data_IF_777730349376
#
_entry.id   IF_777730349376
#
_cell.length_a   1.000
_cell.length_b   1.000
_cell.length_c   1.000
_cell.angle_alpha   90.00
_cell.angle_beta   90.00
_cell.angle_gamma   90.00
#
_symmetry.space_group_name_H-M   'P 1'
#
loop_
_entity.id
_entity.type
_entity.pdbx_description
1 polymer ?
#
# COMPACT_ATOMS: atom_id res chain seq x y z
N UNK A 1 14.09 -19.74 0.89
CA UNK A 1 13.66 -18.02 0.81
C UNK A 1 14.47 -16.81 0.75
N UNK A 2 14.06 -16.34 0.00
CA UNK A 2 14.98 -15.09 0.08
C UNK A 2 14.66 -14.01 1.12
N UNK A 3 15.91 -13.22 1.52
CA UNK A 3 15.38 -12.73 2.69
C UNK A 3 15.56 -11.13 2.09
N UNK A 4 14.42 -10.65 3.03
CA UNK A 4 13.62 -9.47 2.43
C UNK A 4 15.01 -8.17 2.94
N UNK A 5 14.99 -7.88 1.73
CA UNK A 5 16.42 -6.21 1.73
C UNK A 5 16.13 -5.33 2.30
N UNK A 6 16.46 -5.13 3.53
CA UNK A 6 16.33 -4.04 4.67
C UNK A 6 17.05 -2.88 4.36
N UNK A 7 16.61 -1.74 3.71
CA UNK A 7 17.93 -0.26 3.23
C UNK A 7 17.40 0.69 4.43
N UNK A 8 18.09 0.58 4.91
CA UNK A 8 18.35 2.61 5.74
C UNK A 8 19.00 3.74 4.66
N UNK A 9 17.84 4.52 4.57
CA UNK A 9 18.41 5.87 4.13
C UNK A 9 17.88 7.60 4.74
N UNK A 10 19.23 8.05 4.60
CA UNK A 10 18.66 9.27 5.57
C UNK A 10 19.17 10.50 4.41
N UNK A 11 18.46 11.94 4.80
CA UNK A 11 19.02 12.99 3.82
C UNK A 11 17.63 13.44 3.61
N UNK A 12 17.78 14.12 2.16
CA UNK A 12 16.96 14.53 1.74
C UNK A 12 15.99 13.41 1.00
N UNK A 13 14.80 14.10 0.12
CA UNK A 13 14.23 12.93 -0.52
C UNK A 13 15.02 12.30 -1.44
N UNK A 14 15.87 13.22 -2.20
CA UNK A 14 16.57 13.20 -3.41
C UNK A 14 17.28 11.94 -3.28
N UNK A 15 18.29 12.44 -1.76
CA UNK A 15 19.51 11.36 -0.77
C UNK A 15 18.81 9.82 -0.68
N UNK A 16 17.74 9.86 -0.28
CA UNK A 16 16.69 8.69 0.44
C UNK A 16 16.34 7.88 -1.10
N UNK A 17 16.34 8.31 -2.05
CA UNK A 17 15.81 7.81 -3.03
C UNK A 17 17.10 7.13 -3.92
N UNK A 18 17.87 7.84 -3.76
CA UNK A 18 19.76 8.00 -4.33
C UNK A 18 20.05 6.26 -3.40
N UNK A 19 19.88 6.35 -1.90
CA UNK A 19 20.40 5.25 -1.68
C UNK A 19 19.61 3.89 -2.12
N UNK A 20 17.85 4.31 -2.00
CA UNK A 20 17.07 3.00 -1.96
C UNK A 20 17.33 2.47 -3.71
N UNK A 21 17.96 2.86 -4.87
CA UNK A 21 17.85 3.32 -5.89
C UNK A 21 19.06 2.55 -5.92
N UNK A 22 20.31 2.49 -5.33
CA UNK A 22 21.41 1.97 -5.28
C UNK A 22 21.63 0.50 -5.04
N UNK A 23 21.05 0.32 -3.63
CA UNK A 23 20.90 -1.02 -2.70
C UNK A 23 20.13 -1.65 -3.14
N UNK A 24 18.61 -1.47 -4.02
CA UNK A 24 17.66 -2.42 -4.91
C UNK A 24 18.02 -2.40 -6.25
N UNK A 25 18.98 -2.34 -6.95
CA UNK A 25 19.10 -1.98 -8.22
C UNK A 25 18.71 -3.17 -9.33
N UNK A 26 19.19 -4.43 -8.53
CA UNK A 26 19.00 -5.52 -9.70
C UNK A 26 17.14 -5.58 -9.80
N UNK A 27 16.62 -5.01 -8.16
CA UNK A 27 15.08 -5.87 -7.97
C UNK A 27 14.48 -5.19 -8.90
N UNK A 28 14.29 -3.35 -9.13
CA UNK A 28 14.30 -2.48 -10.09
C UNK A 28 14.15 -2.95 -11.00
N UNK A 29 15.33 -3.21 -11.79
CA UNK A 29 15.78 -4.09 -12.99
C UNK A 29 14.42 -4.89 -13.40
N UNK A 30 14.51 -6.07 -12.24
CA UNK A 30 13.96 -7.55 -12.67
C UNK A 30 12.21 -6.53 -12.40
N UNK A 31 12.05 -5.77 -11.89
CA UNK A 31 10.60 -5.16 -11.66
C UNK A 31 10.44 -4.84 -13.35
N UNK A 32 11.03 -4.08 -13.61
CA UNK A 32 10.80 -3.22 -15.19
C UNK A 32 10.55 -4.41 -16.04
N UNK A 33 11.64 -5.22 -15.75
CA UNK A 33 11.46 -6.39 -16.77
C UNK A 33 10.17 -7.34 -16.56
N UNK A 34 9.39 -7.54 -15.43
CA UNK A 34 8.61 -8.25 -15.49
C UNK A 34 7.25 -7.27 -15.74
N UNK A 35 7.48 -6.13 -15.53
CA UNK A 35 6.01 -5.59 -15.94
C UNK A 35 6.14 -5.31 -17.52
N UNK A 36 6.92 -5.63 -17.97
CA UNK A 36 7.25 -4.93 -19.49
C UNK A 36 7.09 -6.47 -20.20
N UNK A 37 6.74 -7.73 -19.67
CA UNK A 37 5.77 -9.17 -19.21
C UNK A 37 4.42 -8.75 -19.37
N UNK A 38 4.24 -8.42 -18.28
CA UNK A 38 2.82 -8.55 -17.69
C UNK A 38 2.10 -7.50 -18.26
N UNK A 39 2.10 -6.38 -18.66
CA UNK A 39 1.22 -5.21 -19.20
C UNK A 39 0.64 -5.86 -20.24
N UNK A 40 1.72 -6.04 -21.62
CA UNK A 40 0.73 -6.58 -22.65
C UNK A 40 -0.28 -7.80 -22.47
N UNK A 41 -0.26 -8.14 -21.46
CA UNK A 41 -1.64 -9.03 -21.62
C UNK A 41 -2.63 -8.77 -20.43
N UNK A 42 -2.36 -7.68 -20.25
CA UNK A 42 -4.10 -6.72 -19.21
C UNK A 42 -4.68 -6.06 -20.27
N UNK A 43 -5.74 -6.46 -19.79
CA UNK A 43 -7.36 -5.96 -20.37
C UNK A 43 -7.38 -4.24 -20.18
N UNK A 44 -7.60 -3.42 -21.54
CA UNK A 44 -6.92 -2.18 -21.18
C UNK A 44 -5.75 -1.39 -21.73
N UNK A 45 -4.29 -2.28 -21.45
CA UNK A 45 -3.23 -2.01 -21.84
C UNK A 45 -3.39 -1.21 -23.02
N UNK A 46 -2.70 -0.17 -23.12
CA UNK A 46 -3.05 0.88 -24.41
C UNK A 46 -1.92 0.84 -25.44
N UNK A 47 -1.04 -0.19 -24.88
CA UNK A 47 0.34 -0.47 -25.85
C UNK A 47 1.57 0.44 -25.42
N UNK A 48 1.31 2.01 -24.76
CA UNK A 48 1.86 2.69 -23.99
C UNK A 48 3.06 2.59 -22.96
N UNK A 49 3.93 2.51 -22.71
CA UNK A 49 4.73 2.66 -21.47
C UNK A 49 4.72 3.78 -21.01
N UNK A 50 3.95 4.93 -20.87
CA UNK A 50 3.42 6.26 -20.29
C UNK A 50 2.75 6.48 -19.59
N UNK A 51 3.00 7.28 -18.35
CA UNK A 51 2.14 8.01 -17.75
C UNK A 51 0.88 8.74 -18.10
N UNK A 52 -0.36 8.89 -17.97
CA UNK A 52 -0.99 9.57 -18.73
C UNK A 52 -0.64 11.33 -18.27
N UNK A 53 -0.90 11.73 -19.64
CA UNK A 53 -0.71 13.35 -20.21
C UNK A 53 -1.18 14.15 -18.70
N UNK A 54 -0.15 15.07 -18.03
CA UNK A 54 -0.37 15.76 -16.84
C UNK A 54 -0.41 15.26 -15.29
N UNK A 55 -0.51 14.04 -15.26
CA UNK A 55 -0.17 13.16 -14.51
C UNK A 55 1.33 13.44 -13.30
N UNK A 56 2.41 13.88 -14.34
CA UNK A 56 3.64 14.79 -13.95
C UNK A 56 3.67 15.58 -13.07
N UNK A 57 3.17 16.98 -13.85
CA UNK A 57 3.21 17.99 -13.52
C UNK A 57 2.41 17.90 -12.23
N UNK A 58 0.95 17.51 -12.43
CA UNK A 58 0.19 17.85 -11.08
C UNK A 58 0.91 16.84 -9.75
N UNK A 59 1.78 15.77 -10.26
CA UNK A 59 2.67 15.48 -9.08
C UNK A 59 3.71 16.45 -8.61
N UNK A 60 4.40 16.97 -9.41
CA UNK A 60 5.54 18.07 -9.36
C UNK A 60 4.79 18.93 -8.78
N UNK A 61 3.49 19.73 -9.12
CA UNK A 61 3.04 20.90 -8.41
C UNK A 61 2.55 20.59 -7.22
N UNK A 62 2.26 19.53 -6.70
CA UNK A 62 1.54 18.63 -5.34
C UNK A 62 3.00 18.58 -4.45
N UNK A 63 3.54 17.49 -5.00
CA UNK A 63 4.53 16.88 -4.12
C UNK A 63 6.09 16.88 -4.54
N UNK A 64 6.80 17.93 -4.99
CA UNK A 64 7.80 18.19 -5.88
C UNK A 64 9.07 17.21 -5.14
N UNK A 65 8.99 17.14 -4.29
CA UNK A 65 9.73 16.24 -3.21
C UNK A 65 10.22 14.43 -3.08
N UNK A 66 8.45 14.31 -3.43
CA UNK A 66 8.53 13.09 -3.87
C UNK A 66 8.83 12.49 -5.26
N UNK A 67 8.62 13.57 -5.89
CA UNK A 67 9.28 13.80 -7.80
C UNK A 67 10.87 13.40 -7.42
N UNK A 68 11.32 14.37 -6.39
CA UNK A 68 12.80 14.35 -6.02
C UNK A 68 13.24 12.92 -5.88
N UNK A 69 12.68 12.20 -4.51
CA UNK A 69 12.69 11.11 -3.93
C UNK A 69 12.82 10.04 -5.27
N UNK A 70 11.87 10.06 -6.22
CA UNK A 70 11.71 8.87 -7.18
C UNK A 70 12.80 9.15 -8.42
N UNK A 71 13.30 10.65 -8.71
CA UNK A 71 14.41 10.94 -9.57
C UNK A 71 15.79 10.69 -8.77
N UNK A 72 16.08 10.48 -7.66
CA UNK A 72 17.00 9.69 -6.77
C UNK A 72 17.29 8.21 -6.84
N UNK A 73 16.23 7.30 -6.82
CA UNK A 73 15.70 6.14 -7.07
C UNK A 73 16.53 5.58 -8.42
N UNK A 74 15.84 6.84 -9.29
CA UNK A 74 16.15 6.44 -11.34
C UNK A 74 17.66 6.58 -11.37
N UNK A 75 18.24 7.32 -10.90
CA UNK A 75 20.06 7.66 -10.50
C UNK A 75 20.69 6.79 -10.14
N UNK A 76 20.02 6.25 -8.86
CA UNK A 76 20.75 5.49 -7.92
C UNK A 76 20.75 4.13 -8.34
N UNK A 77 19.41 3.69 -9.72
CA UNK A 77 19.40 2.14 -10.03
C UNK A 77 19.70 2.36 -11.47
N UNK A 78 20.10 3.48 -12.16
CA UNK A 78 20.70 3.74 -13.38
C UNK A 78 19.19 3.20 -14.18
N UNK A 79 18.21 3.42 -13.46
CA UNK A 79 17.06 2.97 -14.49
C UNK A 79 16.45 4.86 -14.87
N UNK A 80 15.39 4.10 -16.02
CA UNK A 80 14.27 5.57 -16.32
C UNK A 80 14.02 6.45 -15.48
N UNK A 81 13.81 7.68 -15.48
CA UNK A 81 12.60 8.22 -14.36
C UNK A 81 11.11 8.06 -15.08
N UNK A 82 11.27 8.12 -16.01
CA UNK A 82 9.78 7.53 -16.92
C UNK A 82 9.83 6.14 -16.79
N UNK A 83 10.52 5.62 -16.50
CA UNK A 83 9.91 3.92 -16.41
C UNK A 83 9.70 3.92 -14.82
N UNK A 84 10.22 4.65 -13.88
CA UNK A 84 9.73 4.53 -12.45
C UNK A 84 8.62 5.39 -12.04
N UNK A 85 8.39 6.42 -12.85
CA UNK A 85 7.06 7.70 -12.66
C UNK A 85 5.76 6.47 -13.06
N UNK A 86 6.04 6.10 -14.53
CA UNK A 86 5.22 5.29 -14.93
C UNK A 86 4.23 4.06 -13.68
N UNK A 87 5.30 3.10 -13.30
CA UNK A 87 5.13 2.47 -12.56
C UNK A 87 4.71 2.84 -11.37
N UNK A 88 4.76 3.76 -10.79
CA UNK A 88 4.02 4.85 -9.62
C UNK A 88 2.65 5.51 -10.35
N UNK A 89 2.43 5.46 -11.45
CA UNK A 89 1.16 6.16 -12.05
C UNK A 89 0.47 4.60 -12.76
N UNK A 90 0.51 3.11 -12.62
CA UNK A 90 0.47 1.97 -12.81
C UNK A 90 -1.00 2.36 -12.73
N UNK A 91 -1.77 2.59 -11.94
CA UNK A 91 -3.35 2.60 -11.82
C UNK A 91 -3.76 3.37 -12.29
N UNK A 92 -3.31 4.74 -12.94
CA UNK A 92 -3.97 5.37 -13.45
C UNK A 92 -3.75 5.47 -15.16
N UNK A 93 -2.44 4.45 -15.49
CA UNK A 93 -2.58 4.35 -16.58
C UNK A 93 -3.09 2.77 -17.60
N UNK A 94 -4.04 2.27 -16.34
CA UNK A 94 -4.43 0.86 -16.85
C UNK A 94 -5.85 1.17 -16.69
N UNK A 95 -6.27 2.45 -16.78
CA UNK A 95 -7.46 3.15 -16.57
C UNK A 95 -8.80 2.00 -15.72
N UNK A 96 -7.63 2.10 -14.37
CA UNK A 96 -8.33 1.37 -12.72
C UNK A 96 -9.06 -0.13 -12.57
N UNK A 97 -8.26 -1.02 -13.61
CA UNK A 97 -9.18 -2.37 -13.56
C UNK A 97 -7.56 -2.66 -13.22
N UNK A 98 -6.91 -2.45 -12.02
CA UNK A 98 -5.77 -3.31 -11.06
C UNK A 98 -5.81 -4.60 -11.07
N UNK A 99 -5.49 -5.25 -10.86
CA UNK A 99 -5.27 -6.54 -10.49
C UNK A 99 -5.53 -6.93 -8.60
N UNK A 100 -5.04 -5.31 -8.26
CA UNK A 100 -5.35 -5.04 -6.37
C UNK A 100 -6.03 -5.77 -5.83
N UNK A 101 -6.04 -6.24 -4.99
CA UNK A 101 -6.42 -7.19 -3.68
C UNK A 101 -5.92 -7.00 -2.48
N UNK A 102 -6.21 -6.08 -1.77
CA UNK A 102 -5.20 -5.96 -0.54
C UNK A 102 -6.58 -6.30 0.91
N UNK A 103 -5.95 -6.32 1.83
CA UNK A 103 -6.73 -6.93 3.17
C UNK A 103 -6.09 -5.86 3.94
N UNK A 104 -6.16 -4.85 4.69
CA UNK A 104 -6.29 -4.09 5.74
C UNK A 104 -7.05 -4.07 7.19
N UNK A 105 -6.36 -4.24 8.44
CA UNK A 105 -7.13 -4.69 9.74
C UNK A 105 -6.36 -3.53 10.98
N UNK A 106 -7.35 -2.60 11.00
CA UNK A 106 -6.74 -1.57 12.19
C UNK A 106 -7.25 -2.08 13.84
N UNK A 107 -6.79 -2.57 14.68
CA UNK A 107 -6.82 -2.98 15.62
C UNK A 107 -6.61 -2.26 17.04
N UNK A 108 -7.02 -2.09 18.07
CA UNK A 108 -6.90 -1.24 19.67
C UNK A 108 -7.01 -2.07 20.83
N UNK A 109 -6.15 -2.72 21.04
CA UNK A 109 -5.77 -4.08 22.06
C UNK A 109 -5.23 -3.41 23.21
N UNK A 110 -5.92 -3.26 24.61
CA UNK A 110 -4.96 -2.96 25.79
C UNK A 110 -4.47 -1.66 25.66
N UNK A 111 -4.86 -0.62 25.06
CA UNK A 111 -4.43 0.59 24.42
C UNK A 111 -3.40 0.70 23.52
N UNK A 112 -3.06 -0.29 23.14
CA UNK A 112 -1.79 -0.33 21.94
C UNK A 112 -2.77 -0.31 20.78
N UNK A 113 -2.20 0.28 20.07
CA UNK A 113 -2.85 0.48 18.56
C UNK A 113 -1.39 -0.75 17.52
N UNK A 114 -2.59 -1.45 16.49
CA UNK A 114 -1.81 -2.03 15.26
C UNK A 114 -2.48 -2.30 14.25
N UNK A 115 -1.66 -1.97 12.65
CA UNK A 115 -2.18 -2.39 12.04
C UNK A 115 -1.91 -3.86 11.18
N UNK A 116 -2.73 -4.37 10.31
CA UNK A 116 -2.71 -5.57 9.53
C UNK A 116 -1.98 -5.59 8.06
N UNK A 117 -1.96 -5.86 7.52
CA UNK A 117 -2.20 -5.54 5.85
C UNK A 117 -1.70 -6.84 5.39
N UNK A 118 -1.93 -7.26 3.95
CA UNK A 118 -2.07 -8.18 2.91
C UNK A 118 -2.13 -7.29 2.06
N UNK A 119 -0.81 -7.53 0.87
CA UNK A 119 -0.62 -6.60 -0.17
C UNK A 119 -0.87 -8.02 -1.36
N UNK A 120 -2.03 -7.70 -2.63
CA UNK A 120 -1.96 -9.18 -3.13
C UNK A 120 -2.40 -8.09 -4.85
N UNK A 121 -0.94 -8.94 -5.16
CA UNK A 121 -0.92 -7.86 -6.54
C UNK A 121 -0.27 -9.07 -7.44
N UNK A 122 0.65 -8.84 -8.90
CA UNK A 122 1.42 -10.04 -9.23
C UNK A 122 2.22 -10.54 -8.78
N UNK A 123 2.00 -11.99 -8.92
CA UNK A 123 3.43 -13.01 -7.56
C UNK A 123 4.69 -13.10 -8.15
N UNK A 124 4.92 -11.96 -9.56
CA UNK A 124 6.55 -11.81 -9.80
C UNK A 124 7.08 -10.66 -9.23
N UNK A 125 6.58 -9.90 -8.24
CA UNK A 125 6.71 -8.86 -7.29
C UNK A 125 6.95 -9.51 -6.12
N UNK A 126 6.36 -10.46 -5.57
CA UNK A 126 7.00 -11.17 -4.10
C UNK A 126 8.73 -11.27 -3.82
N UNK A 127 9.20 -11.25 -5.47
CA UNK A 127 10.77 -11.10 -5.67
C UNK A 127 11.24 -10.16 -5.44
N UNK A 128 11.18 -8.89 -5.58
CA UNK A 128 11.35 -7.69 -5.53
C UNK A 128 10.72 -6.80 -4.12
N UNK A 129 9.89 -7.72 -3.39
CA UNK A 129 10.20 -6.62 -1.66
C UNK A 129 11.23 -6.57 -1.22
N UNK A 130 11.03 -5.26 -1.00
CA UNK A 130 12.13 -4.35 -0.07
C UNK A 130 11.42 -3.30 1.45
N UNK A 131 12.08 -3.58 2.60
CA UNK A 131 11.67 -2.54 3.89
C UNK A 131 12.54 -1.56 3.70
N UNK A 132 12.12 -0.46 3.82
CA UNK A 132 12.81 1.43 3.91
C UNK A 132 12.59 1.38 5.13
N UNK A 133 13.69 1.85 6.15
CA UNK A 133 14.07 2.73 6.69
C UNK A 133 14.13 4.04 6.55
N UNK A 134 13.37 4.81 6.54
CA UNK A 134 13.84 6.08 6.14
C UNK A 134 13.78 7.62 6.91
N UNK A 135 14.71 8.06 6.92
CA UNK A 135 14.95 9.23 7.95
C UNK A 135 15.14 10.56 6.58
N UNK A 136 14.18 11.09 6.45
CA UNK A 136 14.14 12.56 5.86
C UNK A 136 14.31 13.73 6.80
N UNK A 137 15.15 14.49 6.23
CA UNK A 137 15.39 15.76 6.98
C UNK A 137 14.41 16.63 7.69
N UNK A 138 13.26 16.65 6.73
CA UNK A 138 12.04 17.45 7.22
C UNK A 138 10.74 16.74 7.93
N UNK A 139 10.87 15.29 7.90
CA UNK A 139 9.79 14.70 7.95
C UNK A 139 9.84 13.74 9.06
N UNK A 140 8.83 13.09 9.83
CA UNK A 140 9.09 12.05 10.71
C UNK A 140 9.96 10.50 9.75
N UNK A 141 10.61 10.03 10.58
CA UNK A 141 11.30 8.75 10.46
C UNK A 141 10.49 7.89 9.86
N UNK A 142 10.40 7.09 8.89
CA UNK A 142 9.60 6.05 8.73
C UNK A 142 10.07 4.36 8.41
N UNK A 143 8.89 3.32 8.61
CA UNK A 143 9.47 1.99 8.15
C UNK A 143 8.35 1.46 7.61
N UNK A 144 8.21 1.44 6.48
CA UNK A 144 7.82 0.70 4.93
C UNK A 144 8.07 -0.07 4.64
N UNK A 145 7.39 -1.35 4.00
CA UNK A 145 7.20 -2.45 2.84
C UNK A 145 6.86 -2.04 1.37
N UNK A 146 7.75 -2.14 0.38
CA UNK A 146 6.85 -2.20 -0.97
C UNK A 146 7.90 -3.35 -1.85
N UNK A 147 7.23 -3.27 -2.86
CA UNK A 147 7.73 -3.60 -4.07
C UNK A 147 8.60 -2.55 -5.37
N UNK A 148 10.00 -3.22 -4.99
CA UNK A 148 10.75 -1.97 -5.87
C UNK A 148 9.91 -2.12 -7.53
N UNK A 149 9.75 -0.80 -8.02
CA UNK A 149 10.11 0.56 -7.42
C UNK A 149 9.56 1.48 -7.13
N UNK A 150 8.19 0.67 -6.33
CA UNK A 150 7.09 1.38 -5.99
C UNK A 150 7.73 2.46 -4.98
N UNK A 151 7.06 3.63 -4.59
CA UNK A 151 7.23 4.55 -3.85
C UNK A 151 6.77 4.60 -2.21
N UNK A 152 7.30 4.31 -0.84
CA UNK A 152 6.17 3.25 0.75
C UNK A 152 5.03 3.92 0.29
N UNK A 153 4.26 3.05 0.73
CA UNK A 153 2.96 3.38 1.07
C UNK A 153 2.54 3.01 2.38
N UNK A 154 2.48 1.66 1.99
CA UNK A 154 2.37 0.81 3.69
C UNK A 154 3.49 0.53 4.64
N UNK A 155 2.59 1.14 5.38
CA UNK A 155 4.23 1.34 6.91
C UNK A 155 3.38 2.16 8.13
N UNK A 156 4.51 2.79 8.60
CA UNK A 156 4.11 3.33 9.79
C UNK A 156 5.24 4.82 10.22
N UNK A 157 5.30 5.61 10.75
CA UNK A 157 5.96 6.58 11.23
C UNK A 157 6.36 7.07 12.22
N UNK A 158 7.45 7.58 13.18
CA UNK A 158 8.13 7.66 14.43
C UNK A 158 7.03 8.72 15.33
N UNK A 159 6.22 9.44 14.65
CA UNK A 159 4.83 9.97 15.18
C UNK A 159 3.85 9.37 15.68
N UNK A 160 3.91 8.11 15.12
CA UNK A 160 3.26 7.04 15.97
C UNK A 160 1.86 6.46 14.84
N UNK A 161 1.61 7.39 13.58
CA UNK A 161 1.13 7.16 12.53
C UNK A 161 1.50 5.70 11.50
N UNK A 162 0.19 4.67 11.52
CA UNK A 162 0.56 3.59 10.40
C UNK A 162 -0.62 3.73 9.34
N UNK A 163 0.08 3.40 8.13
CA UNK A 163 -0.75 3.07 7.08
C UNK A 163 -1.25 2.14 6.25
N UNK A 164 -2.46 1.15 6.39
CA UNK A 164 -2.47 0.82 5.06
C UNK A 164 -3.09 0.84 4.20
N UNK A 165 -2.60 0.54 2.85
CA UNK A 165 -3.71 0.96 1.58
C UNK A 165 -4.37 -0.09 1.10
N UNK A 166 -5.57 -0.07 0.27
CA UNK A 166 -6.47 -0.91 -0.55
C UNK A 166 -6.97 0.13 -1.08
N UNK A 167 -6.66 -0.71 -2.70
CA UNK A 167 -7.19 0.08 -3.96
C UNK A 167 -8.40 0.19 -4.05
N UNK A 168 -9.36 1.23 -4.52
CA UNK A 168 -10.69 1.06 -4.93
C UNK A 168 -10.71 1.89 -6.11
N UNK A 169 -12.07 1.15 -6.55
CA UNK A 169 -12.82 1.81 -8.27
C UNK A 169 -13.58 2.44 -8.23
N UNK A 170 -13.59 4.16 -8.45
CA UNK A 170 -14.58 4.81 -8.97
C UNK A 170 -14.32 5.83 -10.11
N UNK A 171 -16.19 6.08 -10.35
CA UNK A 171 -16.54 6.59 -11.62
C UNK A 171 -16.25 7.96 -12.15
N UNK A 172 -15.36 8.56 -11.35
CA UNK A 172 -15.07 9.93 -11.19
C UNK A 172 -13.56 10.32 -11.94
N UNK A 173 -12.53 8.96 -11.87
CA UNK A 173 -10.98 9.23 -12.21
C UNK A 173 -11.21 9.99 -13.36
N UNK A 174 -9.74 10.92 -13.35
CA UNK A 174 -9.16 12.37 -13.98
C UNK A 174 -7.82 11.49 -14.11
N UNK A 175 -7.17 12.73 -14.94
CA UNK A 175 -5.74 13.34 -14.44
C UNK A 175 -5.49 13.94 -13.23
N UNK A 176 -4.37 13.76 -12.81
CA UNK A 176 -4.37 14.51 -11.47
C UNK A 176 -2.63 14.24 -10.85
N UNK A 177 -2.66 13.76 -9.28
CA UNK A 177 -1.68 13.37 -8.94
C UNK A 177 -2.01 11.81 -8.27
N UNK A 178 -0.97 10.97 -9.08
CA UNK A 178 -1.65 9.49 -9.09
C UNK A 178 -1.56 9.32 -7.35
N UNK A 179 -2.24 8.27 -7.26
CA UNK A 179 -2.78 7.96 -6.03
C UNK A 179 -1.69 7.32 -5.33
N UNK A 180 -0.51 6.49 -5.89
CA UNK A 180 0.70 6.08 -4.93
C UNK A 180 1.10 7.64 -4.27
N UNK A 181 1.36 8.64 -4.98
CA UNK A 181 2.11 9.69 -4.44
C UNK A 181 1.40 10.48 -2.85
N UNK A 182 -0.49 10.41 -3.48
CA UNK A 182 -0.81 10.66 -1.97
C UNK A 182 -0.79 9.52 -0.90
N UNK A 183 -0.44 8.53 -1.13
CA UNK A 183 -0.45 7.45 -0.40
C UNK A 183 0.88 7.89 0.52
N UNK A 184 2.17 8.14 -0.42
CA UNK A 184 3.31 8.17 0.05
C UNK A 184 3.65 9.72 1.33
N UNK A 185 2.48 10.79 0.58
CA UNK A 185 2.66 11.33 1.49
C UNK A 185 2.53 11.37 2.99
N UNK A 186 1.54 10.36 2.82
CA UNK A 186 0.41 10.20 4.70
C UNK A 186 1.74 9.68 5.23
N UNK A 187 2.45 9.30 4.58
CA UNK A 187 3.81 8.50 5.77
C UNK A 187 4.59 9.70 6.72
N UNK A 188 4.75 11.03 5.87
CA UNK A 188 5.26 12.10 6.84
C UNK A 188 4.12 12.86 7.63
N UNK A 189 3.27 12.40 7.61
CA UNK A 189 2.08 13.30 8.96
C UNK A 189 2.25 12.33 10.32
N UNK A 190 2.27 13.80 11.13
CA UNK A 190 2.59 14.10 12.41
C UNK A 190 1.04 13.11 13.07
N UNK A 191 0.16 13.80 12.38
CA UNK A 191 -1.56 13.31 12.87
C UNK A 191 -2.31 13.09 12.21
N UNK A 192 -3.72 12.37 12.61
CA UNK A 192 -4.46 11.71 11.52
C UNK A 192 -5.17 12.87 10.78
N UNK A 193 -5.12 14.00 11.53
CA UNK A 193 -5.65 15.18 10.62
C UNK A 193 -5.02 15.41 8.94
N UNK A 194 -3.48 15.69 9.40
CA UNK A 194 -2.65 16.25 8.67
C UNK A 194 -2.35 14.74 7.72
N UNK A 195 -2.93 13.69 7.88
CA UNK A 195 -2.57 12.31 6.93
C UNK A 195 -3.80 12.58 5.72
N UNK A 196 -5.09 12.96 6.53
CA UNK A 196 -6.52 13.25 5.99
C UNK A 196 -6.04 14.13 4.78
N UNK A 197 -5.51 15.15 5.42
CA UNK A 197 -5.26 16.90 3.92
C UNK A 197 -4.29 16.02 2.93
N UNK A 198 -2.91 15.30 3.30
CA UNK A 198 -1.81 14.54 2.43
C UNK A 198 -2.90 13.48 1.42
N UNK A 199 -3.89 12.65 1.93
CA UNK A 199 -4.47 11.50 1.36
C UNK A 199 -5.62 12.28 -0.22
N UNK A 200 -5.44 13.93 0.74
CA UNK A 200 -6.73 14.52 -0.17
C UNK A 200 -6.28 15.23 -1.39
N UNK A 201 -5.09 15.27 -1.86
CA UNK A 201 -5.02 16.76 -2.69
C UNK A 201 -6.27 17.00 -3.62
N UNK A 202 -6.32 18.38 -3.74
CA UNK A 202 -7.74 18.77 -4.61
C UNK A 202 -7.63 18.02 -6.12
N UNK A 203 -6.34 17.63 -6.78
CA UNK A 203 -6.41 17.45 -8.24
C UNK A 203 -6.20 16.25 -7.97
N UNK A 204 -6.17 14.97 -7.17
CA UNK A 204 -5.90 13.73 -7.46
C UNK A 204 -6.71 13.41 -8.27
N UNK A 205 -5.81 11.77 -8.93
CA UNK A 205 -6.36 11.44 -9.88
C UNK A 205 -7.78 10.39 -9.94
N UNK A 206 -7.28 9.62 -8.56
CA UNK A 206 -8.02 8.56 -8.23
C UNK A 206 -8.60 8.67 -6.50
N UNK A 207 -8.73 7.09 -6.31
CA UNK A 207 -8.79 7.33 -4.33
C UNK A 207 -8.47 5.87 -4.12
N UNK A 208 -7.63 5.82 -2.79
CA UNK A 208 -7.69 4.36 -2.17
C UNK A 208 -8.58 4.50 -1.24
N UNK A 209 -8.67 3.51 -0.27
CA UNK A 209 -8.64 3.42 0.74
C UNK A 209 -7.48 3.03 1.39
N UNK A 210 -7.42 4.02 2.87
CA UNK A 210 -6.56 4.50 3.66
C UNK A 210 -6.62 4.07 4.87
N UNK A 211 -6.34 2.54 5.66
CA UNK A 211 -6.43 2.31 6.88
C UNK A 211 -5.19 3.26 7.91
N UNK A 212 -6.05 3.89 8.27
CA UNK A 212 -4.91 4.88 9.44
C UNK A 212 -4.93 4.70 10.84
N UNK A 213 -4.15 4.16 11.31
CA UNK A 213 -3.77 3.72 12.68
C UNK A 213 -2.74 4.76 13.38
N UNK A 214 -3.25 5.44 14.33
CA UNK A 214 -2.12 6.04 15.30
C UNK A 214 -2.22 5.70 16.82
N UNK A 215 -1.28 5.37 17.22
CA UNK A 215 -0.96 5.65 18.67
C UNK A 215 -1.58 6.02 19.73
N UNK A 216 -1.92 5.31 20.71
CA UNK A 216 -3.06 6.00 21.59
C UNK A 216 -4.40 5.67 21.40
N UNK A 217 -4.52 4.64 20.42
CA UNK A 217 -6.02 3.79 20.20
C UNK A 217 -7.19 4.62 18.90
N UNK A 218 -6.45 5.50 18.43
CA UNK A 218 -7.60 6.03 16.91
C UNK A 218 -6.68 5.08 15.62
N UNK A 219 -8.21 4.77 15.19
CA UNK A 219 -8.13 3.93 13.96
C UNK A 219 -9.47 4.44 13.33
N UNK A 220 -9.42 4.55 12.02
CA UNK A 220 -10.48 4.39 10.89
C UNK A 220 -10.13 4.32 9.66
N UNK A 221 -10.94 4.04 8.34
CA UNK A 221 -10.71 4.50 6.89
C UNK A 221 -11.27 5.55 6.25
N UNK A 222 -10.02 5.91 5.56
CA UNK A 222 -10.15 7.14 4.87
C UNK A 222 -10.69 6.84 3.58
N UNK A 223 -11.87 6.45 2.93
CA UNK A 223 -12.10 6.01 1.92
C UNK A 223 -12.04 7.89 0.42
N UNK A 224 -11.22 7.31 -0.40
CA UNK A 224 -11.15 8.36 -1.17
C UNK A 224 -11.42 8.46 -2.83
N UNK A 225 -12.47 9.26 -3.33
CA UNK A 225 -12.09 9.21 -4.79
C UNK A 225 -11.40 10.63 -5.51
N UNK A 226 -11.32 10.40 -6.65
CA UNK A 226 -11.15 11.67 -7.44
C UNK A 226 -11.62 12.81 -6.92
N UNK A 227 -12.65 13.33 -6.35
CA UNK A 227 -13.27 14.39 -6.16
C UNK A 227 -14.04 14.39 -4.42
N UNK A 228 -14.36 13.42 -4.29
CA UNK A 228 -14.74 13.36 -2.98
C UNK A 228 -13.95 12.08 -2.00
N UNK A 229 -14.46 12.31 -0.79
CA UNK A 229 -13.58 11.47 0.63
C UNK A 229 -14.87 11.53 1.73
N UNK A 230 -14.39 10.49 2.43
CA UNK A 230 -15.17 9.89 3.72
C UNK A 230 -14.46 9.69 4.72
N UNK A 231 -14.21 9.67 6.04
CA UNK A 231 -13.75 8.92 7.29
C UNK A 231 -14.71 8.40 7.88
N UNK A 232 -14.34 7.18 8.06
CA UNK A 232 -15.22 6.43 8.87
C UNK A 232 -14.41 6.13 9.99
N UNK A 233 -14.77 6.44 11.13
CA UNK A 233 -13.91 5.85 12.64
C UNK A 233 -14.00 4.91 12.94
N UNK A 234 -13.47 4.03 13.22
CA UNK A 234 -13.30 2.88 13.73
C UNK A 234 -13.36 2.84 15.60
N UNK A 235 -13.81 1.98 16.21
CA UNK A 235 -13.98 2.04 17.59
C UNK A 235 -12.37 1.00 18.12
N UNK A 236 -12.45 -0.40 18.17
CA UNK A 236 -12.12 -1.11 18.61
C UNK A 236 -11.03 -1.58 17.24
N UNK A 237 -11.44 -2.41 16.17
CA UNK A 237 -11.24 -2.84 15.34
C UNK A 237 -12.16 -2.56 14.43
N UNK A 238 -11.67 -2.36 12.77
CA UNK A 238 -11.78 -1.45 11.77
C UNK A 238 -11.52 -2.42 10.58
N UNK A 239 -11.37 -2.78 9.67
CA UNK A 239 -10.87 -3.50 8.28
C UNK A 239 -11.47 -2.98 6.95
N UNK A 240 -10.67 -2.93 5.67
CA UNK A 240 -11.14 -2.80 4.26
C UNK A 240 -10.81 -3.98 3.36
N UNK A 241 -10.89 -3.87 2.39
CA UNK A 241 -10.33 -4.88 1.47
C UNK A 241 -10.82 -4.41 0.18
N UNK A 242 -10.92 -4.40 -1.30
CA UNK A 242 -11.26 -3.38 -2.26
C UNK A 242 -12.78 -2.83 -2.22
N UNK A 243 -13.82 -2.63 -2.05
CA UNK A 243 -14.84 -2.06 -1.96
C UNK A 243 -15.29 -0.97 -1.14
N UNK A 244 -16.00 0.27 -1.70
CA UNK A 244 -16.46 1.31 -0.54
C UNK A 244 -16.85 0.73 0.42
N UNK A 245 -17.05 1.39 1.28
CA UNK A 245 -18.05 0.98 3.04
C UNK A 245 -18.75 2.17 2.87
N UNK A 246 -18.38 3.46 2.61
CA UNK A 246 -19.43 4.84 2.63
C UNK A 246 -20.20 4.75 1.87
N UNK A 247 -21.74 4.98 3.08
CA UNK A 247 -22.55 5.34 1.92
C UNK A 247 -22.51 6.33 1.41
N UNK A 248 -21.84 7.44 1.51
CA UNK A 248 -21.63 8.59 0.99
C UNK A 248 -21.07 8.66 -0.75
N UNK A 249 -20.23 7.69 -0.85
CA UNK A 249 -19.26 7.61 -1.96
C UNK A 249 -20.30 6.44 -2.71
N UNK A 250 -21.06 5.46 -2.72
CA UNK A 250 -21.38 4.40 -3.09
C UNK A 250 -21.94 5.05 -4.50
N UNK A 251 -22.40 6.15 -4.89
CA UNK A 251 -22.93 7.15 -6.15
C UNK A 251 -21.37 7.00 -7.25
N UNK A 252 -20.36 7.44 -6.83
CA UNK A 252 -19.10 7.21 -7.22
C UNK A 252 -18.51 5.72 -7.52
N UNK A 253 -18.89 5.02 -6.51
CA UNK A 253 -18.10 3.72 -6.56
C UNK A 253 -19.03 2.46 -7.76
N UNK A 254 -17.53 1.65 -8.47
CA UNK A 254 -17.19 0.69 -9.00
C UNK A 254 -17.44 -0.21 -8.29
N UNK A 255 -18.52 -1.12 -8.49
CA UNK A 255 -18.97 -2.38 -8.05
C UNK A 255 -18.21 -3.22 -7.79
N UNK A 256 -17.77 -3.34 -6.17
CA UNK A 256 -16.51 -4.51 -6.10
C UNK A 256 -16.93 -5.67 -6.31
N UNK A 257 -15.39 -6.01 -6.49
CA UNK A 257 -15.26 -7.48 -7.25
C UNK A 257 -15.67 -8.20 -5.78
N UNK A 258 -16.78 -10.37 -6.56
CA UNK A 258 -16.92 -10.94 -5.77
C UNK A 258 -15.37 -10.99 -4.79
N UNK A 259 -14.62 -11.31 -5.02
CA UNK A 259 -13.33 -11.49 -4.25
C UNK A 259 -13.36 -10.35 -2.69
N UNK A 260 -13.34 -9.29 -3.26
CA UNK A 260 -13.46 -8.16 -2.19
C UNK A 260 -14.41 -7.92 -0.77
N UNK A 261 -15.57 -8.29 -1.52
CA UNK A 261 -16.82 -9.20 -0.49
C UNK A 261 -16.93 -10.47 0.23
N UNK A 262 -15.89 -11.23 -0.48
CA UNK A 262 -16.38 -12.67 0.27
C UNK A 262 -14.83 -12.33 1.21
N UNK A 263 -13.45 -11.71 1.01
CA UNK A 263 -12.67 -11.12 2.38
C UNK A 263 -13.05 -10.69 3.38
N UNK A 264 -14.02 -9.32 2.98
CA UNK A 264 -15.01 -8.46 4.20
C UNK A 264 -15.69 -9.23 4.91
N UNK A 265 -16.52 -10.05 4.35
CA UNK A 265 -17.58 -10.92 5.23
C UNK A 265 -16.78 -12.18 5.82
N UNK A 266 -15.35 -12.42 5.47
CA UNK A 266 -14.44 -13.61 6.46
C UNK A 266 -14.07 -12.58 7.74
N UNK A 267 -13.97 -11.29 7.61
CA UNK A 267 -13.11 -10.67 8.26
C UNK A 267 -14.18 -10.15 9.63
N UNK A 268 -15.66 -10.35 8.95
CA UNK A 268 -16.92 -9.88 9.85
C UNK A 268 -17.28 -11.04 10.94
N UNK A 269 -16.77 -12.43 9.73
CA UNK A 269 -16.98 -13.59 10.39
C UNK A 269 -16.10 -13.98 11.93
N UNK A 270 -14.78 -13.64 11.39
CA UNK A 270 -13.33 -13.57 12.74
C UNK A 270 -13.68 -12.81 13.76
N UNK A 271 -13.96 -11.88 13.67
CA UNK A 271 -14.49 -10.41 14.46
C UNK A 271 -15.52 -11.31 15.55
N UNK A 272 -16.45 -11.69 14.66
CA UNK A 272 -17.76 -12.93 15.97
C UNK A 272 -17.18 -13.75 16.65
N UNK A 273 -16.20 -14.66 15.88
CA UNK A 273 -15.52 -16.02 16.82
C UNK A 273 -14.80 -15.68 17.51
N UNK A 274 -13.78 -15.23 17.30
CA UNK A 274 -11.90 -15.03 18.10
C UNK A 274 -12.50 -13.62 19.27
N UNK A 275 -12.85 -14.25 20.22
CA UNK A 275 -12.67 -13.43 21.61
C UNK A 275 -11.56 -13.48 22.80
N UNK A 276 -11.21 -14.57 22.01
CA UNK A 276 -10.39 -14.73 23.34
C UNK A 276 -8.46 -14.71 22.73
N UNK A 277 -8.24 -14.08 21.52
CA UNK A 277 -6.75 -14.14 20.86
C UNK A 277 -6.90 -12.36 20.48
N UNK A 278 -5.67 -11.69 20.66
CA UNK A 278 -5.88 -10.08 20.88
C UNK A 278 -4.55 -10.06 20.74
N UNK A 279 -4.60 -8.80 19.55
CA UNK A 279 -3.20 -8.00 19.34
C UNK A 279 -3.20 -8.87 18.08
N UNK A 280 -1.31 -9.14 18.28
CA UNK A 280 -0.53 -9.75 17.21
C UNK A 280 -1.09 -11.15 16.86
N UNK A 281 -0.57 -11.97 17.69
CA UNK A 281 -1.66 -13.13 17.10
C UNK A 281 -2.50 -13.41 16.47
N UNK A 282 -3.42 -12.34 16.75
CA UNK A 282 -4.78 -12.39 15.99
C UNK A 282 -4.58 -11.54 14.63
N UNK A 283 -3.66 -10.64 14.25
CA UNK A 283 -3.25 -10.40 13.21
C UNK A 283 -2.71 -11.62 12.48
N UNK A 284 -1.58 -12.22 13.26
CA UNK A 284 -0.99 -13.55 12.41
C UNK A 284 -2.28 -14.31 11.89
N UNK A 285 -2.99 -14.58 12.78
CA UNK A 285 -3.92 -15.67 12.28
C UNK A 285 -5.08 -15.07 11.06
N UNK A 286 -5.78 -13.65 11.54
CA UNK A 286 -6.68 -13.02 10.11
C UNK A 286 -5.66 -13.61 8.93
N UNK A 287 -4.62 -12.54 8.75
CA UNK A 287 -3.95 -12.59 7.76
C UNK A 287 -3.03 -13.66 7.05
N UNK A 288 -3.43 -14.78 7.46
CA UNK A 288 -3.22 -16.09 7.14
C UNK A 288 -4.34 -17.22 6.82
N UNK A 289 -5.64 -16.28 7.19
CA UNK A 289 -6.63 -17.23 6.84
C UNK A 289 -6.83 -17.68 5.62
N UNK A 290 -7.54 -19.18 5.17
CA UNK A 290 -7.60 -19.14 3.87
C UNK A 290 -8.96 -20.00 3.81
N UNK A 291 -10.02 -19.75 4.34
CA UNK A 291 -11.55 -20.25 4.06
C UNK A 291 -11.90 -19.38 3.18
N UNK A 292 -12.36 -19.86 2.01
CA UNK A 292 -13.54 -19.15 1.08
C UNK A 292 -12.51 -19.72 -0.19
N UNK A 293 -11.21 -20.58 -0.14
CA UNK A 293 -10.40 -20.38 -1.12
C UNK A 293 -10.51 -20.76 -2.37
N UNK A 294 -10.45 -20.10 -3.75
CA UNK A 294 -9.69 -19.61 -3.97
C UNK A 294 -9.11 -17.83 -3.41
N UNK A 295 -10.42 -17.43 -2.94
CA UNK A 295 -10.91 -16.17 -2.64
C UNK A 295 -10.69 -15.74 -1.05
N UNK A 296 -9.46 -16.18 -0.57
CA UNK A 296 -9.36 -16.25 1.06
C UNK A 296 -8.85 -14.80 1.02
N UNK A 297 -8.25 -14.47 2.63
CA UNK A 297 -7.57 -13.78 3.04
C UNK A 297 -6.21 -13.79 2.74
N UNK A 298 -5.51 -14.85 3.16
CA UNK A 298 -4.32 -15.22 2.53
C UNK A 298 -4.75 -15.75 0.89
N UNK A 299 -3.80 -15.00 0.19
CA UNK A 299 -4.54 -15.09 -1.34
C UNK A 299 -3.19 -15.82 -1.97
N UNK A 300 -3.45 -17.34 -2.41
CA UNK A 300 -2.26 -17.94 -3.46
C UNK A 300 -1.99 -17.69 -4.78
N UNK A 301 -1.18 -17.69 -5.16
CA UNK A 301 -1.10 -17.26 -6.85
C UNK A 301 -1.42 -18.34 -7.60
N UNK A 302 -0.75 -19.58 -7.73
CA UNK A 302 -0.99 -20.67 -7.97
C UNK A 302 -2.50 -21.01 -8.24
N UNK A 303 -3.67 -20.76 -7.51
CA UNK A 303 -4.85 -20.59 -7.15
C UNK A 303 -5.37 -19.74 -7.74
N UNK A 304 -4.89 -19.06 -8.65
CA UNK A 304 -5.43 -17.62 -9.12
C UNK A 304 -5.52 -17.81 -11.08
N UNK A 305 -6.01 -17.53 -11.34
CA UNK A 305 -6.08 -17.68 -12.97
C UNK A 305 -5.10 -16.25 -13.87
N UNK A 306 -4.81 -15.28 -12.90
CA UNK A 306 -4.41 -14.15 -13.43
C UNK A 306 -3.10 -14.65 -12.40
N UNK A 307 -2.44 -15.52 -12.08
CA UNK A 307 -1.02 -14.88 -11.10
C UNK A 307 -0.61 -14.53 -10.17
N UNK A 308 -2.17 -13.48 -9.70
CA UNK A 308 -2.13 -12.93 -8.11
C UNK A 308 -1.85 -13.24 -7.06
N UNK A 309 -1.08 -12.99 -5.81
CA UNK A 309 -1.41 -13.57 -4.57
C UNK A 309 -1.01 -12.16 -3.70
N UNK A 310 -0.93 -12.94 -2.21
CA UNK A 310 0.07 -11.88 -1.56
C UNK A 310 1.30 -12.07 -1.85
N UNK A 311 1.67 -10.89 -2.12
CA UNK A 311 3.42 -10.40 -2.19
C UNK A 311 4.15 -10.02 -1.41
N UNK A 312 3.50 -9.51 -0.28
CA UNK A 312 4.18 -9.53 1.14
C UNK A 312 2.56 -9.05 1.94
N UNK A 313 3.49 -9.63 3.72
CA UNK A 313 2.27 -9.59 4.43
C UNK A 313 3.21 -8.46 5.82
N UNK A 314 2.80 -7.55 6.15
CA UNK A 314 3.22 -6.70 7.32
C UNK A 314 1.98 -6.31 8.36
N UNK A 315 2.52 -6.65 9.63
CA UNK A 315 2.01 -6.06 11.01
C UNK A 315 2.75 -4.65 11.62
N UNK A 316 2.30 -3.80 11.99
CA UNK A 316 2.40 -2.58 12.64
C UNK A 316 2.03 -2.46 13.92
N UNK A 317 3.00 -1.67 15.09
CA UNK A 317 3.14 -1.18 16.26
C UNK A 317 3.31 0.06 16.16
N UNK A 318 2.41 1.00 15.81
CA UNK A 318 3.15 2.42 16.17
C UNK A 318 3.53 2.55 17.56
N UNK A 319 3.06 2.34 18.79
CA UNK A 319 2.98 2.36 19.78
C UNK A 319 4.18 2.74 20.49
N UNK A 320 4.90 1.26 19.90
CA UNK A 320 6.62 1.25 20.15
C UNK A 320 7.58 0.73 19.00
N UNK A 321 6.87 1.68 17.44
CA UNK A 321 7.53 1.80 16.56
C UNK A 321 8.25 0.94 15.92
N UNK A 322 7.07 -0.89 16.20
CA UNK A 322 7.65 -2.28 15.45
C UNK A 322 6.97 -3.20 14.14
N UNK A 323 7.44 -3.40 13.61
CA UNK A 323 6.92 -4.24 12.66
C UNK A 323 7.42 -5.75 12.75
N UNK A 324 6.36 -6.31 12.12
CA UNK A 324 6.63 -8.30 11.40
C UNK A 324 5.84 -7.62 10.03
N UNK A 325 7.35 -8.44 9.21
CA UNK A 325 7.14 -8.21 8.18
C UNK A 325 7.79 -9.80 7.59
N UNK A 326 6.89 -9.89 6.30
CA UNK A 326 7.06 -11.11 5.40
C UNK A 326 6.93 -11.43 4.16
N UNK A 327 7.50 -11.69 2.60
CA UNK A 327 7.75 -11.77 1.72
C UNK A 327 7.07 -13.04 1.20
N UNK A 328 6.07 -12.62 0.40
CA UNK A 328 4.92 -13.58 -0.31
C UNK A 328 4.17 -14.16 0.93
N UNK A 329 3.16 -15.38 1.15
CA UNK A 329 1.52 -15.47 1.57
C UNK A 329 2.43 -16.02 2.92
N UNK A 330 1.59 -15.18 3.89
CA UNK A 330 1.96 -15.12 5.86
C UNK A 330 1.80 -16.77 6.51
N UNK A 331 1.32 -17.27 5.91
CA UNK A 331 0.97 -18.88 6.14
C UNK A 331 1.87 -19.33 5.78
N UNK A 332 2.97 -19.71 4.94
CA UNK A 332 4.08 -20.11 4.62
C UNK A 332 5.18 -19.50 4.70
N UNK A 333 5.52 -18.27 5.44
CA UNK A 333 6.65 -17.76 5.63
C UNK A 333 6.76 -17.24 7.04
N UNK A 334 8.12 -17.38 7.54
CA UNK A 334 8.17 -16.46 8.95
C UNK A 334 8.41 -14.91 8.75
N UNK A 335 7.49 -14.33 10.27
CA UNK A 335 7.50 -13.03 9.86
C UNK A 335 8.53 -12.74 10.82
N UNK A 336 9.52 -11.51 9.76
CA UNK A 336 11.07 -10.66 10.33
C UNK A 336 10.19 -9.81 11.27
N UNK A 337 10.52 -9.80 12.81
CA UNK A 337 10.15 -8.63 13.71
C UNK A 337 11.39 -7.37 13.31
N UNK A 338 10.86 -6.07 13.23
CA UNK A 338 11.73 -5.51 12.81
C UNK A 338 11.72 -4.18 13.99
N UNK A 339 13.05 -4.06 14.76
CA UNK A 339 12.95 -2.31 15.35
C UNK A 339 14.38 -1.69 15.30
N UNK A 340 13.96 -0.32 15.23
CA UNK A 340 14.12 0.33 14.74
C UNK A 340 14.51 1.61 15.79
#
# INVERSE_FOLDING_TARGET
MEEILIIKASGSNYDLGLTVGRAAKSLIAKAINNYRKILPREEGWSGKWEAPDGCLEAAQDRFPHLIEELQGMADGSGQSFGDLFFLNALEEALDLKPPAACTSIGLVVAGKSWLGHNEDWYAEDTSTIIAIYGQPEQQPAFLSITAAPFLAAVGMNEAGLAQGVNSVSATDCRVGVPRMFAARAVLEAATLEEAINKATPENRAGGYNHLLVQAGGKLGNLETTATEADYLLGAKMIYHTNHYLSPQLQSLAVKGSDHSLIRYRRLTELERINKEVEGLEMLFSYLSDHKNRPLSICKHAAEQKGNEGTIFSAIFEPDSFRAWITAGNPCGNIYRELKI
#
